data_IF_770507161674
#
_entry.id   IF_770507161674
#
_cell.length_a   1.000
_cell.length_b   1.000
_cell.length_c   1.000
_cell.angle_alpha   90.00
_cell.angle_beta   90.00
_cell.angle_gamma   90.00
#
_symmetry.space_group_name_H-M   'P 1'
#
loop_
_entity.id
_entity.type
_entity.pdbx_description
1 polymer ?
#
# COMPACT_ATOMS: atom_id res chain seq x y z
N UNK A 1 27.94 6.46 10.00
CA UNK A 1 27.92 6.60 8.57
C UNK A 1 27.14 5.52 7.54
N UNK A 2 25.69 6.40 6.87
CA UNK A 2 24.65 5.21 6.70
C UNK A 2 25.42 4.56 5.02
N UNK A 3 25.27 3.13 5.18
CA UNK A 3 25.93 2.16 4.07
C UNK A 3 23.86 2.04 3.66
N UNK A 4 23.73 2.93 2.91
CA UNK A 4 22.07 2.39 1.69
C UNK A 4 23.11 2.12 0.51
N UNK A 5 23.18 0.63 0.36
CA UNK A 5 23.76 -0.19 -0.68
C UNK A 5 22.34 -1.01 -1.34
N UNK A 6 21.93 -0.49 -1.77
CA UNK A 6 20.84 -1.47 -2.76
C UNK A 6 21.19 -2.67 -3.62
N UNK A 7 21.00 -3.43 -2.69
CA UNK A 7 21.62 -4.77 -3.20
C UNK A 7 20.30 -5.77 -3.45
N UNK A 8 20.26 -5.47 -4.66
CA UNK A 8 19.70 -6.78 -5.40
C UNK A 8 20.18 -8.38 -5.28
N UNK A 9 20.05 -8.85 -4.45
CA UNK A 9 20.90 -10.21 -4.62
C UNK A 9 19.57 -11.11 -3.79
N UNK A 10 19.33 -12.08 -5.17
CA UNK A 10 19.30 -13.48 -5.10
C UNK A 10 19.22 -14.40 -3.93
N UNK A 11 18.07 -14.20 -2.98
CA UNK A 11 18.24 -15.22 -1.78
C UNK A 11 16.92 -16.05 -2.54
N UNK A 12 17.01 -17.56 -2.60
CA UNK A 12 15.83 -18.62 -2.83
C UNK A 12 15.22 -18.33 -1.46
N UNK A 13 14.13 -17.45 -2.08
CA UNK A 13 13.25 -17.18 -0.82
C UNK A 13 12.39 -18.63 -0.77
N UNK A 14 12.37 -18.67 0.72
CA UNK A 14 11.22 -19.80 0.98
C UNK A 14 10.24 -20.17 0.39
N UNK A 15 9.46 -20.57 -0.03
CA UNK A 15 8.18 -21.02 -0.50
C UNK A 15 7.01 -20.96 0.75
N UNK A 16 6.95 -19.53 1.38
CA UNK A 16 6.06 -19.14 2.53
C UNK A 16 5.03 -18.61 1.35
N UNK A 17 4.49 -18.86 0.83
CA UNK A 17 3.27 -18.07 -0.09
C UNK A 17 2.96 -16.55 0.06
N UNK A 18 4.06 -16.48 -0.59
CA UNK A 18 4.52 -14.26 -0.63
C UNK A 18 3.56 -14.11 -1.61
N UNK A 19 2.65 -12.78 -1.33
CA UNK A 19 2.49 -12.10 -2.73
C UNK A 19 2.69 -10.92 -3.36
N UNK A 20 3.66 -11.04 -4.27
CA UNK A 20 4.15 -10.57 -5.40
C UNK A 20 3.46 -9.12 -6.17
N UNK A 21 4.25 -7.94 -6.15
CA UNK A 21 3.20 -7.04 -6.91
C UNK A 21 4.20 -6.96 -8.07
N UNK A 22 3.17 -7.36 -9.36
CA UNK A 22 3.63 -7.25 -10.89
C UNK A 22 4.05 -5.62 -11.29
N UNK A 23 3.83 -4.76 -10.14
CA UNK A 23 4.12 -3.49 -11.32
C UNK A 23 5.85 -3.10 -10.44
N UNK A 24 5.86 -3.53 -9.38
CA UNK A 24 7.23 -2.89 -8.74
C UNK A 24 7.99 -4.30 -7.80
N UNK A 25 7.29 -5.37 -8.54
CA UNK A 25 8.51 -6.13 -7.75
C UNK A 25 7.93 -6.58 -6.40
N UNK A 26 7.71 -5.71 -5.09
CA UNK A 26 7.29 -5.61 -3.75
C UNK A 26 6.71 -6.88 -3.43
N UNK A 27 7.23 -7.53 -2.37
CA UNK A 27 6.78 -8.54 -1.65
C UNK A 27 5.87 -8.61 -0.23
N UNK A 28 4.96 -8.92 -0.31
CA UNK A 28 4.30 -9.04 0.47
C UNK A 28 3.90 -10.33 1.37
N UNK A 29 3.38 -10.13 2.74
CA UNK A 29 3.12 -11.29 3.67
C UNK A 29 1.52 -12.06 3.48
N UNK A 30 0.72 -11.38 2.66
CA UNK A 30 -0.55 -10.79 2.62
C UNK A 30 -1.12 -10.63 1.52
N UNK A 31 -2.09 -11.51 1.13
CA UNK A 31 -3.20 -10.77 -0.40
C UNK A 31 -3.49 -9.48 -0.10
N UNK A 32 -4.33 -9.27 1.28
CA UNK A 32 -4.85 -7.97 1.51
C UNK A 32 -4.04 -7.20 1.24
N UNK A 33 -2.39 -6.61 1.73
CA UNK A 33 -1.09 -5.96 1.70
C UNK A 33 -1.08 -5.16 0.58
N UNK A 34 -1.10 -6.82 -0.58
CA UNK A 34 -0.45 -6.64 -1.51
C UNK A 34 -2.03 -5.66 -2.67
N UNK A 35 -3.06 -6.47 -2.24
CA UNK A 35 -4.14 -5.47 -2.71
C UNK A 35 -4.75 -3.68 -2.46
N UNK A 36 -4.04 -3.79 -1.40
CA UNK A 36 -4.24 -2.61 -1.02
C UNK A 36 -2.74 -1.49 -1.14
N UNK A 37 -1.68 -2.19 -1.65
CA UNK A 37 -0.85 -1.77 -2.40
C UNK A 37 -0.73 -1.53 -3.74
N UNK A 38 -1.48 -2.40 -4.51
CA UNK A 38 -1.90 -2.42 -6.31
C UNK A 38 -2.72 -0.85 -5.97
N UNK A 39 -3.37 -0.47 -5.12
CA UNK A 39 -4.32 0.99 -5.62
C UNK A 39 -3.52 2.12 -5.57
N UNK A 40 -1.88 1.74 -5.25
CA UNK A 40 -0.94 3.08 -5.52
C UNK A 40 -0.42 3.36 -7.19
N UNK A 41 -0.86 2.18 -7.25
CA UNK A 41 -0.63 2.12 -8.67
C UNK A 41 -1.33 2.28 -9.72
N UNK A 42 -2.85 2.53 -9.70
CA UNK A 42 -3.88 1.96 -10.07
C UNK A 42 -3.80 4.21 -9.61
N UNK A 43 -3.81 4.48 -8.75
CA UNK A 43 -4.28 5.54 -7.67
C UNK A 43 -5.56 6.03 -7.55
N UNK A 44 -6.39 4.06 -7.38
CA UNK A 44 -7.72 4.42 -6.69
C UNK A 44 -7.90 4.95 -5.63
N UNK A 45 -8.89 5.59 -5.50
CA UNK A 45 -9.13 6.16 -3.85
C UNK A 45 -10.27 5.90 -3.76
N UNK A 46 -11.13 4.33 -3.09
CA UNK A 46 -12.13 4.12 -3.23
C UNK A 46 -12.94 4.68 -2.06
N UNK A 47 -12.34 5.55 -1.24
CA UNK A 47 -12.65 6.01 0.22
C UNK A 47 -13.05 7.80 -0.41
N UNK A 48 -13.98 8.13 -1.11
CA UNK A 48 -14.45 9.71 -0.74
C UNK A 48 -14.71 10.39 0.62
N UNK A 49 -14.50 11.34 1.38
CA UNK A 49 -15.25 11.88 2.14
C UNK A 49 -16.47 12.57 1.45
N UNK A 50 -17.31 12.66 2.98
CA UNK A 50 -18.89 13.09 2.58
C UNK A 50 -18.96 14.45 2.48
N UNK A 51 -18.08 15.56 3.17
CA UNK A 51 -17.75 16.85 3.42
C UNK A 51 -17.27 17.59 2.07
N UNK A 52 -16.36 16.97 1.71
CA UNK A 52 -15.36 17.51 0.52
C UNK A 52 -14.88 16.21 -0.34
N UNK A 53 -14.66 16.82 -1.38
CA UNK A 53 -13.90 15.61 -2.84
C UNK A 53 -12.57 14.71 -2.69
N UNK A 54 -12.34 15.24 -1.18
CA UNK A 54 -10.77 14.25 -0.95
C UNK A 54 -11.35 12.34 -1.07
N UNK A 55 -10.45 12.46 -1.50
CA UNK A 55 -10.36 10.96 -1.60
C UNK A 55 -8.72 10.33 -1.07
N UNK A 56 -9.31 9.21 -0.36
CA UNK A 56 -7.95 8.01 0.51
C UNK A 56 -8.28 7.18 0.54
N UNK A 57 -7.31 6.30 0.81
CA UNK A 57 -6.74 4.72 -0.05
C UNK A 57 -7.50 3.81 1.23
N UNK A 58 -7.84 4.47 2.44
CA UNK A 58 -8.02 3.82 3.19
C UNK A 58 -9.38 4.02 4.67
N UNK A 59 -10.37 3.68 4.80
CA UNK A 59 -11.56 4.12 5.46
C UNK A 59 -10.96 4.95 6.99
N UNK A 60 -9.68 4.46 7.54
CA UNK A 60 -9.20 5.12 8.70
C UNK A 60 -8.80 6.32 8.49
N UNK A 61 -8.65 6.44 7.60
CA UNK A 61 -7.73 7.85 7.31
C UNK A 61 -9.36 8.76 6.62
N UNK A 62 -10.23 8.34 6.38
CA UNK A 62 -11.44 9.30 6.18
C UNK A 62 -12.40 9.06 7.16
N UNK A 63 -12.48 8.49 7.70
CA UNK A 63 -12.50 8.83 9.45
C UNK A 63 -11.92 9.45 10.33
N UNK A 64 -10.54 9.75 10.45
CA UNK A 64 -9.75 10.72 11.19
C UNK A 64 -10.21 12.09 10.43
N UNK A 65 -10.01 12.09 9.08
CA UNK A 65 -10.44 13.32 8.14
C UNK A 65 -11.48 13.87 8.52
N UNK A 66 -12.86 12.95 8.59
CA UNK A 66 -14.25 13.69 9.00
C UNK A 66 -14.11 14.27 10.30
N UNK A 67 -13.33 13.83 11.16
CA UNK A 67 -13.34 14.85 12.49
C UNK A 67 -12.89 16.59 12.04
N UNK A 68 -12.34 16.67 11.08
CA UNK A 68 -11.79 17.35 10.89
C UNK A 68 -12.87 18.62 9.94
N UNK A 69 -13.66 18.48 9.82
CA UNK A 69 -15.58 18.75 9.28
C UNK A 69 -16.21 18.79 10.30
N UNK A 70 -16.02 18.73 11.32
CA UNK A 70 -16.74 19.14 12.44
C UNK A 70 -16.59 20.27 12.71
#
# INVERSE_FOLDING_TARGET
>A
MSKTASNMSSASRPSSKYHTCSQCLKSFTSNHQLVQHSRVHTGEKPYKCSYCDKKFKQLSHVQQHTRLHT
#
